data_IF_391198677607
#
_entry.id   IF_391198677607
#
_cell.length_a   1.000
_cell.length_b   1.000
_cell.length_c   1.000
_cell.angle_alpha   90.00
_cell.angle_beta   90.00
_cell.angle_gamma   90.00
#
_symmetry.space_group_name_H-M   'P 1'
#
loop_
_entity.id
_entity.type
_entity.pdbx_description
1 polymer ?
#
# COMPACT_ATOMS: atom_id res chain seq x y z
N UNK A 1 -13.16 -3.01 50.92
CA UNK A 1 -11.34 -2.25 50.05
C UNK A 1 -11.88 -2.41 49.03
N UNK A 2 -12.11 -1.79 47.99
CA UNK A 2 -12.12 -1.41 46.33
C UNK A 2 -10.57 -1.61 45.90
N UNK A 3 -10.30 -2.63 45.35
CA UNK A 3 -8.67 -2.69 45.07
C UNK A 3 -9.28 -2.73 43.52
N UNK A 4 -8.23 -1.84 42.54
CA UNK A 4 -8.34 -1.28 41.38
C UNK A 4 -7.48 -1.98 40.21
N UNK A 5 -8.36 -1.97 38.92
CA UNK A 5 -8.39 -2.64 37.83
C UNK A 5 -7.01 -1.94 37.20
N UNK A 6 -5.69 -2.29 37.18
CA UNK A 6 -4.71 -1.86 36.43
C UNK A 6 -4.51 -2.05 35.15
N UNK A 7 -5.28 -1.86 33.64
CA UNK A 7 -4.78 -1.90 32.25
C UNK A 7 -3.82 -1.23 32.00
N UNK A 8 -2.33 -2.19 32.55
CA UNK A 8 -1.12 -1.48 31.97
C UNK A 8 -0.85 -1.35 30.68
N UNK A 9 -1.00 -0.23 29.62
CA UNK A 9 -0.41 -0.41 28.09
C UNK A 9 1.20 -1.33 28.16
N UNK A 10 0.93 -2.41 27.23
CA UNK A 10 2.33 -2.88 26.66
C UNK A 10 2.61 -1.92 25.47
N UNK A 11 3.77 -1.76 26.15
CA UNK A 11 4.38 -0.72 25.21
C UNK A 11 5.35 -1.60 24.20
N UNK A 12 4.89 -1.59 23.55
CA UNK A 12 4.94 -2.74 21.88
C UNK A 12 6.76 -2.21 21.75
N UNK A 13 7.79 -3.02 21.83
CA UNK A 13 9.18 -2.46 21.47
C UNK A 13 9.00 -2.05 19.92
N UNK A 14 9.37 -0.52 19.40
CA UNK A 14 10.03 -0.66 18.42
C UNK A 14 10.82 -1.32 17.72
N UNK A 15 10.17 -2.64 16.92
CA UNK A 15 11.20 -3.28 16.60
C UNK A 15 12.15 -2.31 15.26
N UNK A 16 13.54 -2.58 15.10
CA UNK A 16 13.91 -1.83 13.62
C UNK A 16 13.32 -2.87 12.25
N UNK A 17 12.79 -2.19 11.43
CA UNK A 17 12.43 -3.09 10.83
C UNK A 17 12.94 -3.59 9.42
N UNK A 18 13.02 -4.87 9.73
CA UNK A 18 13.63 -5.45 8.32
C UNK A 18 13.49 -4.95 7.22
N UNK A 19 14.61 -4.94 6.04
CA UNK A 19 14.38 -4.05 4.63
C UNK A 19 13.52 -5.18 4.32
N UNK A 20 13.09 -6.42 4.29
CA UNK A 20 11.37 -6.39 3.84
C UNK A 20 9.98 -6.35 3.95
N UNK A 21 10.31 -4.94 4.86
CA UNK A 21 9.05 -4.18 5.38
C UNK A 21 8.44 -2.91 4.58
N UNK A 22 8.93 -2.96 3.54
CA UNK A 22 8.75 -1.19 2.64
C UNK A 22 7.25 -1.10 2.65
N UNK A 23 6.33 -0.16 2.74
CA UNK A 23 5.54 -0.03 2.62
C UNK A 23 5.02 0.96 1.66
N UNK A 24 6.32 1.08 0.59
CA UNK A 24 6.09 2.11 -0.42
C UNK A 24 6.18 1.67 -1.66
N UNK A 25 5.16 2.16 -2.78
CA UNK A 25 5.32 1.81 -3.95
C UNK A 25 6.10 2.91 -5.17
N UNK A 26 7.38 2.37 -6.00
CA UNK A 26 7.59 3.94 -6.52
C UNK A 26 6.92 3.63 -8.00
N UNK A 27 6.14 4.52 -8.35
CA UNK A 27 6.30 4.56 -9.93
C UNK A 27 6.77 5.11 -10.64
N UNK A 28 7.62 4.42 -11.82
CA UNK A 28 8.81 5.02 -12.33
C UNK A 28 8.68 5.08 -13.74
N UNK A 29 8.63 6.05 -14.44
CA UNK A 29 7.80 6.15 -15.98
C UNK A 29 6.81 5.66 -16.23
N UNK A 30 6.12 6.13 -15.42
CA UNK A 30 4.75 6.12 -15.67
C UNK A 30 4.06 6.88 -16.45
N UNK A 31 4.93 8.24 -16.55
CA UNK A 31 4.28 9.29 -17.49
C UNK A 31 4.96 9.12 -18.72
N UNK A 32 6.07 8.15 -18.77
CA UNK A 32 6.57 7.85 -20.42
C UNK A 32 5.19 6.27 -20.78
N UNK A 33 4.72 5.99 -19.95
CA UNK A 33 3.88 4.87 -20.16
C UNK A 33 2.28 5.77 -20.81
N UNK A 34 2.43 6.88 -20.64
CA UNK A 34 1.58 8.07 -20.38
C UNK A 34 0.07 8.09 -19.67
N UNK A 35 0.92 7.71 -18.16
CA UNK A 35 0.35 7.93 -16.91
C UNK A 35 0.23 9.12 -16.31
N UNK A 36 -0.68 9.99 -16.38
CA UNK A 36 -0.40 10.84 -15.73
C UNK A 36 -0.28 10.68 -13.60
N UNK A 37 0.26 11.82 -13.22
CA UNK A 37 0.24 11.68 -11.43
C UNK A 37 -1.22 11.42 -11.00
N UNK A 38 -2.16 12.47 -11.51
CA UNK A 38 -3.44 12.11 -10.94
C UNK A 38 -4.08 10.62 -11.39
N UNK A 39 -3.75 10.07 -12.71
CA UNK A 39 -4.10 8.98 -12.90
C UNK A 39 -3.25 7.76 -11.86
N UNK A 40 -2.52 7.90 -11.50
CA UNK A 40 -1.31 7.17 -10.86
C UNK A 40 -2.00 7.35 -8.81
N UNK A 41 -2.66 8.53 -8.57
CA UNK A 41 -2.60 8.57 -7.77
C UNK A 41 -3.99 8.44 -7.44
N UNK A 42 -5.09 8.45 -8.96
CA UNK A 42 -6.51 8.08 -8.37
C UNK A 42 -6.52 6.17 -8.37
N UNK A 43 -5.38 5.74 -9.04
CA UNK A 43 -5.51 4.32 -9.24
C UNK A 43 -5.11 3.84 -8.05
N UNK A 44 -3.88 4.16 -7.21
CA UNK A 44 -3.70 3.68 -6.10
C UNK A 44 -4.69 4.24 -4.74
N UNK A 45 -4.96 5.28 -5.06
CA UNK A 45 -6.64 5.39 -4.09
C UNK A 45 -7.62 4.35 -4.07
N UNK A 46 -7.90 3.86 -5.33
CA UNK A 46 -8.80 2.32 -5.32
C UNK A 46 -8.12 1.39 -4.99
N UNK A 47 -6.74 1.08 -4.00
CA UNK A 47 -6.28 0.18 -3.86
C UNK A 47 -6.53 0.02 -2.36
N UNK A 48 -6.64 -0.86 -2.00
CA UNK A 48 -6.73 -1.60 -0.46
C UNK A 48 -5.43 -1.13 0.10
N UNK A 49 -5.57 -0.23 1.83
CA UNK A 49 -4.32 0.31 2.43
C UNK A 49 -3.36 1.53 1.36
N UNK A 50 -4.04 1.79 0.93
CA UNK A 50 -3.47 3.51 0.09
C UNK A 50 -3.41 4.23 1.57
N UNK A 51 -2.29 4.71 1.51
CA UNK A 51 -2.28 6.48 2.84
C UNK A 51 -2.18 7.05 1.94
N UNK A 52 -1.44 7.68 1.04
CA UNK A 52 -0.50 8.82 0.30
C UNK A 52 0.34 8.37 -0.74
N UNK A 53 0.05 9.27 -1.62
CA UNK A 53 0.38 9.61 -2.85
C UNK A 53 1.34 10.87 -2.69
N UNK A 54 2.57 10.45 -3.63
CA UNK A 54 3.52 11.69 -4.04
C UNK A 54 3.68 11.66 -5.33
N UNK A 55 2.97 12.47 -6.04
CA UNK A 55 4.00 12.37 -7.59
C UNK A 55 5.41 13.08 -7.60
N UNK A 56 6.02 12.78 -8.41
CA UNK A 56 7.29 13.25 -8.67
C UNK A 56 7.74 13.44 -10.15
N UNK A 57 7.93 14.43 -10.94
CA UNK A 57 7.99 14.62 -12.12
C UNK A 57 9.09 14.41 -12.29
N UNK A 58 9.91 14.30 -11.95
CA UNK A 58 11.62 14.31 -12.20
C UNK A 58 11.46 12.69 -12.69
N UNK A 59 10.92 11.70 -11.93
CA UNK A 59 11.12 10.56 -12.16
C UNK A 59 9.86 9.27 -13.08
N UNK A 60 9.46 11.12 -14.11
CA UNK A 60 8.05 10.06 -14.60
C UNK A 60 7.17 9.53 -14.18
N UNK A 61 6.79 10.03 -12.87
CA UNK A 61 5.63 9.08 -11.53
C UNK A 61 5.96 9.62 -10.41
N UNK A 62 5.70 8.73 -9.34
CA UNK A 62 5.47 9.10 -8.07
C UNK A 62 5.20 8.12 -6.99
N UNK A 63 5.21 8.14 -5.85
CA UNK A 63 5.37 7.52 -4.48
C UNK A 63 4.77 7.37 -3.59
N UNK A 64 3.47 6.08 -3.69
CA UNK A 64 2.24 5.59 -3.74
C UNK A 64 2.67 4.61 -1.87
N UNK A 65 2.36 5.25 -0.89
CA UNK A 65 2.32 4.72 0.49
C UNK A 65 1.24 4.06 0.70
N UNK A 66 1.36 2.64 1.26
CA UNK A 66 0.38 2.05 1.82
C UNK A 66 0.61 1.44 3.42
N UNK A 67 -0.49 1.02 3.92
CA UNK A 67 -0.72 1.00 5.33
C UNK A 67 0.65 -0.08 5.80
N UNK A 68 0.54 -1.14 4.95
CA UNK A 68 1.37 -2.41 4.96
C UNK A 68 2.48 -2.62 3.85
N UNK A 69 3.20 -3.39 3.86
CA UNK A 69 4.25 -4.21 2.93
C UNK A 69 3.29 -4.88 2.10
N UNK A 70 2.70 -5.81 2.38
CA UNK A 70 1.99 -6.85 1.64
C UNK A 70 1.10 -5.88 0.92
N UNK A 71 0.53 -5.18 1.23
CA UNK A 71 -0.49 -4.46 0.05
C UNK A 71 0.08 -3.44 -1.06
N UNK A 72 1.03 -3.03 -0.24
CA UNK A 72 2.38 -2.55 -1.42
C UNK A 72 2.26 -3.06 -2.40
N UNK A 73 2.60 -4.61 -2.18
CA UNK A 73 3.48 -5.67 -2.94
C UNK A 73 2.62 -5.70 -3.94
N UNK A 74 0.96 -6.36 -3.42
CA UNK A 74 -0.36 -6.55 -4.24
C UNK A 74 -0.45 -5.23 -5.18
N UNK A 75 -0.85 -4.07 -4.77
CA UNK A 75 -0.64 -2.84 -5.28
C UNK A 75 0.21 -2.51 -6.74
N UNK A 76 1.61 -3.30 -6.13
CA UNK A 76 2.98 -3.10 -7.31
C UNK A 76 2.41 -3.96 -8.37
N UNK A 77 2.10 -5.44 -7.86
CA UNK A 77 1.62 -6.28 -9.27
C UNK A 77 0.86 -6.19 -10.07
N UNK A 78 -0.69 -5.57 -9.46
CA UNK A 78 -1.40 -4.98 -10.03
C UNK A 78 -1.42 -3.56 -11.16
N UNK A 79 -0.40 -3.00 -10.51
CA UNK A 79 -0.10 -2.00 -11.41
C UNK A 79 0.75 -2.38 -12.58
N UNK A 80 2.02 -3.32 -12.49
CA UNK A 80 2.59 -3.92 -13.30
C UNK A 80 1.79 -4.76 -14.64
N UNK A 81 0.74 -5.21 -14.17
CA UNK A 81 -0.59 -6.35 -14.83
C UNK A 81 -1.06 -5.02 -15.72
N UNK A 82 -1.74 -3.89 -15.36
CA UNK A 82 -2.15 -3.01 -16.17
C UNK A 82 -1.37 -2.00 -16.81
N UNK A 83 0.51 -2.61 -17.15
CA UNK A 83 1.56 -1.83 -18.01
C UNK A 83 1.91 -1.07 -17.43
N UNK A 84 1.77 -0.51 -15.75
CA UNK A 84 2.20 0.47 -15.41
C UNK A 84 3.24 0.23 -14.39
N UNK A 85 4.48 0.72 -15.08
CA UNK A 85 5.67 0.62 -14.24
C UNK A 85 6.26 1.07 -13.05
N UNK A 86 6.61 0.44 -12.02
CA UNK A 86 6.35 0.68 -10.50
C UNK A 86 7.07 -0.49 -9.81
N UNK A 87 7.93 0.23 -8.80
CA UNK A 87 8.75 -1.38 -7.97
C UNK A 87 8.80 -0.94 -6.59
N UNK A 88 8.81 -1.67 -5.93
CA UNK A 88 9.29 -1.45 -4.10
C UNK A 88 10.01 -0.48 -4.34
N UNK A 89 9.79 0.49 -3.54
CA UNK A 89 10.87 1.48 -2.86
C UNK A 89 12.05 1.30 -2.11
N UNK A 90 12.98 1.78 -2.50
CA UNK A 90 14.31 1.27 -1.05
C UNK A 90 14.21 1.59 0.03
N UNK A 91 13.33 2.71 0.43
CA UNK A 91 12.70 2.78 1.53
C UNK A 91 11.50 2.95 1.77
N UNK A 92 11.18 2.96 3.02
CA UNK A 92 9.76 3.70 3.37
C UNK A 92 9.64 4.93 3.49
N UNK A 93 8.62 6.03 3.34
CA UNK A 93 8.32 7.13 3.35
C UNK A 93 7.88 6.73 5.41
N UNK A 94 9.03 7.33 6.26
CA UNK A 94 8.68 6.99 7.34
C UNK A 94 7.38 8.55 7.83
N UNK A 95 6.23 8.13 7.86
CA UNK A 95 4.99 9.11 8.47
C UNK A 95 4.97 8.53 9.86
N UNK A 96 5.38 10.07 11.37
CA UNK A 96 5.09 8.95 12.18
C UNK A 96 3.46 9.57 12.62
N UNK A 97 2.65 7.85 12.78
CA UNK A 97 1.50 7.93 12.40
C UNK A 97 0.85 6.90 12.72
N UNK A 98 0.57 5.89 13.64
CA UNK A 98 -0.96 5.37 13.88
C UNK A 98 -1.18 4.35 12.87
N UNK A 99 -1.09 2.93 13.65
CA UNK A 99 -1.84 1.96 13.70
C UNK A 99 -3.48 1.63 12.66
N UNK A 100 -3.34 0.87 12.07
CA UNK A 100 -4.54 -0.33 12.29
C UNK A 100 -4.21 -1.68 12.63
N UNK A 101 -4.82 -2.58 13.17
CA UNK A 101 -5.11 -3.56 13.74
C UNK A 101 -6.21 -4.36 13.22
N UNK A 102 -6.54 -4.75 11.91
CA UNK A 102 -7.83 -5.43 11.48
C UNK A 102 -8.33 -5.35 10.23
N UNK A 103 -8.22 -6.99 9.74
CA UNK A 103 -9.39 -7.40 9.32
C UNK A 103 -9.79 -7.49 7.89
N UNK A 104 -9.28 -7.73 6.80
CA UNK A 104 -9.76 -7.97 5.67
C UNK A 104 -9.49 -9.34 4.68
N UNK A 105 -10.66 -10.20 4.91
CA UNK A 105 -10.18 -11.60 4.44
C UNK A 105 -10.13 -11.48 2.88
N UNK A 106 -9.31 -12.58 2.03
CA UNK A 106 -8.88 -12.85 0.56
C UNK A 106 -10.75 -12.88 -0.14
N UNK A 107 -10.39 -11.91 -1.44
CA UNK A 107 -11.99 -12.29 -2.06
C UNK A 107 -11.60 -13.40 -2.78
N UNK A 108 -13.21 -13.72 -2.50
CA UNK A 108 -13.38 -15.31 -3.22
C UNK A 108 -13.26 -15.21 -4.68
N UNK A 109 -12.82 -16.52 -5.11
CA UNK A 109 -12.81 -16.01 -6.77
C UNK A 109 -13.41 -16.05 -7.05
N UNK A 110 -13.63 -15.27 -8.41
CA UNK A 110 -14.84 -14.62 -9.39
C UNK A 110 -14.85 -16.08 -10.13
N UNK A 111 -15.80 -16.96 -10.17
CA UNK A 111 -16.29 -18.09 -10.74
C UNK A 111 -17.10 -17.15 -12.14
N UNK A 112 -17.09 -17.47 -13.42
CA UNK A 112 -17.77 -16.72 -14.36
C UNK A 112 -19.16 -17.31 -14.40
N UNK A 113 -20.28 -16.64 -14.95
CA UNK A 113 -21.16 -18.01 -14.71
C UNK A 113 -21.27 -18.18 -16.19
N UNK A 114 -22.21 -19.66 -16.03
CA UNK A 114 -21.69 -19.98 -17.72
C UNK A 114 -22.88 -19.83 -18.08
N UNK A 115 -22.33 -18.65 -19.76
CA UNK A 115 -23.32 -18.69 -20.45
C UNK A 115 -23.60 -20.00 -21.42
N UNK A 116 -25.15 -20.14 -21.18
CA UNK A 116 -25.62 -21.41 -21.93
C UNK A 116 -26.99 -20.55 -22.26
N UNK A 117 -26.85 -20.85 -23.58
CA UNK A 117 -27.79 -20.72 -25.07
C UNK A 117 -28.61 -21.22 -25.17
#
# INVERSE_FOLDING_TARGET
VQMMQADGGLKRPRIPEAPGNVDTVASVGALEAGYDEQALESFFSSLQGFMAFKGNPRMGGGFAKFETSQLAIEAMRTAQENGLPCEMARSSMGVPGGAAPGGGAPPPPSTPPPVQM
#
